data_IF_519014401126
#
_entry.id   IF_519014401126
#
_cell.length_a   1.000
_cell.length_b   1.000
_cell.length_c   1.000
_cell.angle_alpha   90.00
_cell.angle_beta   90.00
_cell.angle_gamma   90.00
#
_symmetry.space_group_name_H-M   'P 1'
#
loop_
_entity.id
_entity.type
_entity.pdbx_description
1 polymer ?
#
# COMPACT_ATOMS: atom_id res chain seq x y z
N UNK A 1 5.64 17.26 4.42
CA UNK A 1 4.01 17.22 5.09
C UNK A 1 4.29 17.92 6.46
N UNK A 2 3.60 19.16 6.47
CA UNK A 2 2.80 19.78 7.85
C UNK A 2 1.83 19.00 8.56
N UNK A 3 2.08 18.52 9.66
CA UNK A 3 1.32 18.43 10.62
C UNK A 3 0.84 19.11 12.03
N UNK A 4 -0.42 19.65 12.13
CA UNK A 4 -0.72 20.18 13.49
C UNK A 4 -1.03 18.97 14.01
N UNK A 5 -1.31 19.25 15.32
CA UNK A 5 -1.90 18.16 16.46
C UNK A 5 -2.89 18.62 16.96
N UNK A 6 -3.92 18.24 17.30
CA UNK A 6 -4.48 19.59 18.83
C UNK A 6 -5.47 18.23 19.59
N UNK A 7 -5.64 18.18 20.56
CA UNK A 7 -6.32 17.89 21.77
C UNK A 7 -7.30 18.29 22.18
N UNK A 8 -8.29 17.49 21.34
CA UNK A 8 -9.75 17.38 21.71
C UNK A 8 -10.50 17.10 23.47
N UNK A 9 -10.22 18.47 24.47
CA UNK A 9 -10.12 18.04 25.56
C UNK A 9 -11.75 19.16 26.10
N UNK A 10 -12.81 18.56 26.82
CA UNK A 10 -13.96 19.67 27.39
C UNK A 10 -13.29 20.23 28.53
N UNK A 11 -12.41 20.58 28.79
CA UNK A 11 -11.36 20.77 30.01
C UNK A 11 -10.18 21.96 29.87
N UNK A 12 -10.60 21.94 28.68
CA UNK A 12 -9.12 22.93 27.98
C UNK A 12 -7.23 22.09 28.48
N UNK A 13 -7.50 21.24 28.47
CA UNK A 13 -6.01 20.29 28.82
C UNK A 13 -5.25 20.38 27.60
N UNK A 14 -3.95 21.34 27.82
CA UNK A 14 -2.90 21.24 26.63
C UNK A 14 -2.86 19.86 26.32
N UNK A 15 -1.69 20.09 24.81
CA UNK A 15 -1.33 18.35 24.46
C UNK A 15 -0.08 18.17 25.20
N UNK A 16 0.71 17.33 25.28
CA UNK A 16 2.17 16.96 25.66
C UNK A 16 2.90 17.18 24.82
N UNK A 17 4.36 17.56 25.41
CA UNK A 17 4.93 18.61 24.33
C UNK A 17 5.36 17.46 23.01
N UNK A 18 5.46 16.50 23.70
CA UNK A 18 5.83 14.99 22.46
C UNK A 18 4.43 14.55 21.52
N UNK A 19 3.60 14.95 21.29
CA UNK A 19 2.12 13.98 21.06
C UNK A 19 2.10 14.51 19.53
N UNK A 20 2.99 15.64 18.93
CA UNK A 20 3.26 16.16 17.23
C UNK A 20 3.98 15.05 16.89
N UNK A 21 5.37 14.59 17.78
CA UNK A 21 6.43 13.82 17.07
C UNK A 21 5.97 12.11 17.03
N UNK A 22 4.99 12.13 18.13
CA UNK A 22 4.93 10.52 18.35
C UNK A 22 3.73 10.55 17.00
N UNK A 23 2.50 11.75 16.44
CA UNK A 23 1.51 11.28 15.68
C UNK A 23 2.91 11.15 14.43
N UNK A 24 3.22 12.26 14.23
CA UNK A 24 4.33 12.12 12.98
C UNK A 24 5.25 10.91 12.84
N UNK A 25 5.67 10.25 13.64
CA UNK A 25 6.03 8.90 13.34
C UNK A 25 5.01 8.03 13.03
N UNK A 26 4.32 8.08 13.96
CA UNK A 26 3.32 6.75 13.43
C UNK A 26 2.66 7.05 12.38
N UNK A 27 2.41 7.98 12.02
CA UNK A 27 1.41 8.61 10.13
C UNK A 27 3.17 7.71 9.13
N UNK A 28 4.23 8.31 9.32
CA UNK A 28 5.40 7.65 8.92
C UNK A 28 6.02 5.97 8.53
N UNK A 29 5.33 5.43 9.95
CA UNK A 29 5.69 4.22 10.22
C UNK A 29 4.69 3.49 9.45
N UNK A 30 3.60 4.04 9.88
CA UNK A 30 2.29 3.45 8.85
C UNK A 30 2.26 3.79 7.46
N UNK A 31 2.87 4.64 6.71
CA UNK A 31 2.91 5.19 5.44
C UNK A 31 4.29 3.67 4.68
N UNK A 32 5.26 4.00 5.60
CA UNK A 32 6.13 2.97 5.28
C UNK A 32 5.52 1.37 5.10
N UNK A 33 4.95 1.00 5.90
CA UNK A 33 4.47 -0.35 5.86
C UNK A 33 3.32 -0.54 4.79
N UNK A 34 2.40 0.45 4.25
CA UNK A 34 1.78 0.47 3.50
C UNK A 34 2.68 0.37 2.26
N UNK A 35 3.14 0.99 1.97
CA UNK A 35 4.16 0.85 0.94
C UNK A 35 4.91 -0.53 0.98
N UNK A 36 5.49 -0.87 2.14
CA UNK A 36 6.00 -2.48 1.21
C UNK A 36 5.08 -3.19 1.36
N UNK A 37 3.64 -3.10 1.69
CA UNK A 37 2.99 -4.12 1.91
C UNK A 37 1.98 -3.98 -0.10
N UNK A 38 2.23 -2.76 -0.66
CA UNK A 38 1.86 -2.40 -1.79
C UNK A 38 2.68 -3.23 -2.83
N UNK A 39 3.80 -2.95 -2.47
CA UNK A 39 4.85 -3.38 -3.44
C UNK A 39 5.21 -5.06 -3.47
N UNK A 40 5.44 -5.45 -2.51
CA UNK A 40 4.58 -7.15 -2.26
C UNK A 40 3.60 -7.74 -3.41
N UNK A 41 2.55 -6.77 -3.08
CA UNK A 41 1.08 -7.29 -3.99
C UNK A 41 1.47 -6.87 -5.18
N UNK A 42 1.83 -5.46 -6.07
CA UNK A 42 2.53 -5.90 -6.92
C UNK A 42 3.07 -6.74 -7.57
N UNK A 43 4.16 -7.18 -6.77
CA UNK A 43 5.00 -8.25 -7.13
C UNK A 43 4.63 -9.87 -7.62
N UNK A 44 3.65 -9.97 -5.93
CA UNK A 44 2.54 -11.04 -6.36
C UNK A 44 1.56 -11.02 -7.99
N UNK A 45 1.06 -9.87 -7.95
CA UNK A 45 -0.32 -10.35 -8.99
C UNK A 45 0.75 -9.96 -9.98
N UNK A 46 2.00 -8.85 -10.53
CA UNK A 46 2.52 -9.73 -11.91
C UNK A 46 3.57 -10.71 -11.74
N UNK A 47 3.83 -11.67 -11.02
CA UNK A 47 3.88 -12.66 -11.03
C UNK A 47 3.73 -14.11 -12.21
N UNK A 48 4.58 -15.07 -12.93
CA UNK A 48 4.64 -15.23 -13.64
C UNK A 48 3.37 -16.34 -13.66
N UNK A 49 3.13 -16.73 -12.68
CA UNK A 49 2.23 -18.00 -11.97
C UNK A 49 0.62 -16.87 -12.05
N UNK A 50 0.83 -15.85 -11.44
CA UNK A 50 -0.70 -15.52 -11.52
C UNK A 50 -1.13 -14.87 -12.88
N UNK A 51 -0.10 -14.23 -13.58
CA UNK A 51 -0.32 -13.60 -14.81
C UNK A 51 -0.95 -14.90 -15.79
N UNK A 52 0.18 -16.00 -15.70
CA UNK A 52 -0.71 -17.19 -16.55
C UNK A 52 -1.89 -17.82 -15.86
N UNK A 53 -2.32 -17.41 -14.77
CA UNK A 53 -3.86 -18.23 -13.97
C UNK A 53 -4.17 -17.24 -14.84
N UNK A 54 -4.36 -15.92 -15.05
CA UNK A 54 -5.08 -14.88 -15.58
C UNK A 54 -5.51 -14.57 -16.90
N UNK A 55 -4.12 -15.06 -18.00
CA UNK A 55 -4.71 -15.51 -19.32
C UNK A 55 -5.06 -16.74 -19.37
N UNK A 56 -5.12 -17.68 -18.85
CA UNK A 56 -6.43 -18.96 -18.72
C UNK A 56 -7.69 -18.73 -18.25
N UNK A 57 -7.59 -18.30 -17.15
CA UNK A 57 -9.32 -17.54 -16.48
C UNK A 57 -9.73 -16.96 -17.76
N UNK A 58 -9.24 -15.82 -18.52
CA UNK A 58 -10.11 -15.28 -19.63
C UNK A 58 -9.83 -15.83 -20.96
N UNK A 59 -9.80 -17.23 -20.81
CA UNK A 59 -9.44 -17.87 -22.59
C UNK A 59 -9.17 -17.53 -23.36
N UNK A 60 -8.18 -17.20 -23.39
CA UNK A 60 -6.70 -16.54 -24.51
C UNK A 60 -5.72 -17.57 -24.23
N UNK A 61 -5.04 -18.11 -25.40
CA UNK A 61 -3.76 -18.59 -25.62
C UNK A 61 -2.98 -17.73 -26.31
N UNK A 62 -2.16 -17.93 -25.93
CA UNK A 62 -0.60 -17.23 -26.41
C UNK A 62 0.22 -18.48 -27.18
N UNK A 63 1.23 -18.24 -28.13
CA UNK A 63 2.70 -18.73 -28.22
C UNK A 63 3.42 -18.69 -27.51
N UNK A 64 4.56 -19.50 -27.33
CA UNK A 64 6.00 -19.22 -26.79
C UNK A 64 6.70 -17.42 -27.23
N UNK A 65 6.28 -17.08 -28.31
CA UNK A 65 7.00 -15.73 -28.68
C UNK A 65 5.43 -14.65 -28.30
N UNK A 66 4.77 -15.14 -28.04
CA UNK A 66 3.69 -13.98 -27.10
C UNK A 66 2.54 -13.74 -27.95
N UNK A 67 2.64 -14.24 -28.98
CA UNK A 67 1.14 -14.02 -29.96
C UNK A 67 0.38 -14.74 -30.05
N UNK A 68 -1.06 -13.81 -30.15
CA UNK A 68 -2.41 -15.16 -29.82
C UNK A 68 -2.41 -15.88 -30.93
N UNK A 69 -3.25 -16.93 -30.48
CA UNK A 69 -3.82 -18.15 -30.90
C UNK A 69 -5.24 -18.67 -30.95
N UNK A 70 -5.58 -18.02 -31.83
CA UNK A 70 -7.11 -18.43 -31.36
C UNK A 70 -7.32 -17.70 -32.53
#
# INVERSE_FOLDING_TARGET
MAISVGRDSPTEQDMTADAEEIVIDALRNLARWLYRRLEREYDYLSSDEVVYAGIIVSGYTFTEAGQRFG
#
